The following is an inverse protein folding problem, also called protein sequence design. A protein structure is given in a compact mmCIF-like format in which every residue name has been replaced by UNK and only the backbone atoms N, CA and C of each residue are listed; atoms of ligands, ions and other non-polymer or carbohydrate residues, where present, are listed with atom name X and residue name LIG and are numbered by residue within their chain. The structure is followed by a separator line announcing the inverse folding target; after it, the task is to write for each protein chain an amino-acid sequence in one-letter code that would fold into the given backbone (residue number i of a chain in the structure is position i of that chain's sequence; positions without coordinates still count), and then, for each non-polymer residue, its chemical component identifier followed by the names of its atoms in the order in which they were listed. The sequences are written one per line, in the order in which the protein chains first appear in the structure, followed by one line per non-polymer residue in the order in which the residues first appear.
data_IF_651062837858
#
_entry.id   IF_651062837858
#
_cell.length_a   1.000
_cell.length_b   1.000
_cell.length_c   1.000
_cell.angle_alpha   90.00
_cell.angle_beta   90.00
_cell.angle_gamma   90.00
#
_symmetry.space_group_name_H-M   'P 1'
#
loop_
_entity.id
_entity.type
_entity.pdbx_description
1 polymer ?
#
# COMPACT_ATOMS: atom_id res chain seq x y z
N UNK A 1 41.36 -3.27 -42.23
CA UNK A 1 40.39 -2.22 -42.17
C UNK A 1 39.94 -1.17 -42.91
N UNK A 2 38.42 -1.51 -42.52
CA UNK A 2 37.81 0.35 -43.29
C UNK A 2 38.36 1.39 -42.47
N UNK A 3 38.49 2.11 -43.70
CA UNK A 3 39.14 3.55 -42.79
C UNK A 3 37.98 4.16 -42.37
N UNK A 4 38.08 4.81 -41.34
CA UNK A 4 37.30 5.55 -40.92
C UNK A 4 36.72 6.65 -41.99
N UNK A 5 35.50 6.96 -41.59
CA UNK A 5 35.24 8.18 -42.72
C UNK A 5 35.41 9.56 -42.48
N UNK A 6 36.35 10.21 -43.22
CA UNK A 6 36.74 11.63 -43.19
C UNK A 6 35.60 12.64 -42.99
N UNK A 7 35.67 13.05 -41.57
CA UNK A 7 34.65 14.20 -41.96
C UNK A 7 35.24 14.86 -42.72
N UNK A 8 34.05 15.73 -43.27
CA UNK A 8 33.59 16.86 -44.29
C UNK A 8 32.43 17.94 -43.79
N UNK A 9 32.62 18.96 -43.32
CA UNK A 9 31.71 20.02 -42.90
C UNK A 9 30.51 20.40 -44.37
N UNK A 10 29.04 19.89 -43.74
CA UNK A 10 28.12 19.91 -44.62
C UNK A 10 27.33 21.16 -44.80
N UNK A 11 27.27 21.81 -43.86
CA UNK A 11 26.81 23.44 -43.66
C UNK A 11 27.89 23.86 -42.74
N UNK A 12 27.67 25.54 -43.18
CA UNK A 12 28.48 26.39 -42.45
C UNK A 12 27.61 27.45 -42.13
N UNK A 13 27.40 27.61 -40.36
CA UNK A 13 26.95 28.22 -39.66
C UNK A 13 26.86 29.80 -39.65
N UNK A 14 28.06 30.19 -40.14
CA UNK A 14 28.71 31.56 -40.17
C UNK A 14 27.82 32.70 -41.04
N UNK A 15 27.03 31.95 -41.99
CA UNK A 15 26.08 32.20 -43.58
C UNK A 15 24.66 32.16 -42.88
N UNK A 16 24.44 31.01 -42.12
CA UNK A 16 22.97 31.23 -41.21
C UNK A 16 22.85 32.36 -40.36
N UNK A 17 23.79 32.46 -39.24
CA UNK A 17 23.86 33.46 -38.94
C UNK A 17 23.78 34.95 -39.54
N UNK A 18 24.82 35.09 -40.33
CA UNK A 18 24.97 36.37 -41.36
C UNK A 18 23.50 36.70 -41.97
N UNK A 19 22.77 35.99 -42.25
CA UNK A 19 21.17 35.68 -42.88
C UNK A 19 20.17 35.86 -41.91
N UNK A 20 20.62 36.03 -40.79
CA UNK A 20 19.62 35.41 -40.05
C UNK A 20 18.22 36.86 -39.96
N UNK A 21 16.83 36.57 -39.75
CA UNK A 21 15.55 37.45 -39.65
C UNK A 21 15.31 37.69 -37.91
N UNK A 22 15.18 38.58 -37.52
CA UNK A 22 14.69 38.98 -36.37
C UNK A 22 13.67 37.86 -36.03
N UNK A 23 13.92 37.38 -34.63
CA UNK A 23 12.56 36.64 -33.80
C UNK A 23 12.25 34.95 -35.05
N UNK A 24 13.40 34.69 -35.33
CA UNK A 24 13.87 33.36 -35.61
C UNK A 24 15.39 33.13 -34.90
N UNK A 25 15.37 31.38 -34.93
CA UNK A 25 17.12 30.98 -34.00
C UNK A 25 18.07 30.88 -35.06
N UNK A 26 18.95 31.62 -35.54
CA UNK A 26 20.15 31.73 -36.40
C UNK A 26 20.86 30.64 -36.75
N UNK A 27 20.55 29.56 -36.25
CA UNK A 27 20.99 28.60 -36.52
C UNK A 27 19.83 27.06 -36.51
N UNK A 28 19.75 26.61 -37.71
CA UNK A 28 19.23 25.41 -38.15
C UNK A 28 19.27 24.29 -37.08
N UNK A 29 18.68 23.90 -35.98
CA UNK A 29 18.94 22.85 -35.31
C UNK A 29 19.04 21.68 -35.77
N UNK A 30 18.21 20.97 -36.93
CA UNK A 30 18.55 20.04 -37.26
C UNK A 30 19.26 19.84 -38.44
N UNK A 31 20.29 20.80 -39.33
CA UNK A 31 21.35 20.75 -39.58
C UNK A 31 22.55 20.84 -38.98
N UNK A 32 22.99 21.49 -37.33
CA UNK A 32 23.40 21.41 -36.33
C UNK A 32 23.81 19.74 -35.80
N UNK A 33 22.06 19.05 -35.77
CA UNK A 33 22.19 17.95 -35.35
C UNK A 33 22.81 16.70 -36.43
N UNK A 34 22.86 16.87 -37.58
CA UNK A 34 22.86 16.39 -38.33
C UNK A 34 24.75 16.47 -38.88
N UNK A 35 25.59 17.60 -38.60
CA UNK A 35 26.87 17.72 -38.72
C UNK A 35 27.67 16.92 -37.00
N UNK A 36 26.78 17.00 -35.68
CA UNK A 36 27.21 16.63 -34.84
C UNK A 36 26.96 14.62 -34.89
N UNK A 37 25.95 14.29 -35.61
CA UNK A 37 26.05 13.00 -36.04
C UNK A 37 27.08 12.48 -36.68
N UNK A 38 27.56 13.30 -37.82
CA UNK A 38 28.82 12.89 -39.01
C UNK A 38 30.45 13.10 -37.95
N UNK A 39 30.48 14.16 -37.05
CA UNK A 39 31.61 14.04 -36.24
C UNK A 39 31.35 12.84 -35.36
N UNK A 40 30.03 12.04 -35.13
CA UNK A 40 30.16 11.40 -33.76
C UNK A 40 30.71 9.99 -34.82
N UNK A 41 30.13 9.79 -35.98
CA UNK A 41 30.90 8.58 -36.71
C UNK A 41 31.82 8.82 -37.15
N UNK A 42 32.28 9.71 -37.53
CA UNK A 42 34.34 9.65 -37.41
C UNK A 42 34.82 9.37 -36.16
N UNK A 43 34.51 9.91 -35.24
CA UNK A 43 35.22 9.53 -33.88
C UNK A 43 34.71 8.44 -33.35
N UNK A 44 33.57 7.65 -33.33
CA UNK A 44 33.65 6.68 -33.22
C UNK A 44 34.11 5.06 -33.96
N UNK A 45 34.19 5.68 -35.09
CA UNK A 45 35.47 5.28 -36.17
C UNK A 45 36.56 5.00 -35.90
N UNK A 46 37.24 6.05 -35.39
CA UNK A 46 38.95 6.20 -34.79
C UNK A 46 38.73 5.45 -33.45
N UNK A 47 37.96 5.56 -32.83
CA UNK A 47 38.24 4.98 -31.69
C UNK A 47 38.23 3.42 -31.88
N UNK A 48 37.16 3.35 -32.42
CA UNK A 48 37.34 1.49 -33.22
C UNK A 48 38.14 0.81 -33.52
N UNK A 49 38.97 1.93 -34.78
CA UNK A 49 40.37 1.29 -34.97
C UNK A 49 40.86 1.48 -34.24
N UNK A 50 41.60 2.15 -33.22
CA UNK A 50 42.14 2.62 -31.73
C UNK A 50 41.94 0.96 -30.79
N UNK A 51 40.81 0.64 -30.35
CA UNK A 51 40.67 -0.86 -29.97
C UNK A 51 41.11 -1.59 -30.65
N UNK A 52 41.32 -1.88 -31.88
CA UNK A 52 41.91 -2.88 -32.71
C UNK A 52 43.50 -2.74 -32.13
N UNK A 53 44.08 -1.61 -31.89
CA UNK A 53 45.91 -1.20 -32.07
C UNK A 53 46.18 -1.11 -31.18
N UNK A 54 45.49 -0.56 -29.55
CA UNK A 54 45.61 -0.55 -28.65
C UNK A 54 45.12 -1.09 -27.43
N UNK A 55 45.66 -1.72 -26.28
CA UNK A 55 45.38 -1.87 -25.04
C UNK A 55 44.48 -0.42 -24.40
N UNK A 56 43.87 -1.31 -23.60
CA UNK A 56 43.50 0.00 -22.05
C UNK A 56 44.53 0.80 -21.74
N UNK A 57 45.69 0.01 -21.46
CA UNK A 57 46.69 0.32 -20.58
C UNK A 57 47.84 1.46 -21.47
N UNK A 58 47.53 1.61 -22.64
CA UNK A 58 47.92 2.32 -23.34
C UNK A 58 48.92 1.78 -24.45
N UNK A 59 49.39 0.75 -24.23
CA UNK A 59 50.33 -0.19 -25.24
C UNK A 59 49.76 -0.55 -26.49
N UNK A 60 50.84 -0.69 -27.30
CA UNK A 60 49.60 -1.96 -28.52
C UNK A 60 49.15 -3.44 -28.21
N UNK A 61 48.59 -3.55 -29.05
CA UNK A 61 47.37 -4.86 -29.15
C UNK A 61 48.36 -5.82 -29.31
N UNK A 62 48.51 -7.12 -28.47
CA UNK A 62 48.94 -7.93 -28.57
C UNK A 62 49.04 -8.79 -30.12
N UNK A 63 50.18 -9.43 -30.85
CA UNK A 63 49.94 -9.58 -32.26
C UNK A 63 49.90 -8.47 -33.18
N UNK A 64 50.13 -7.19 -32.66
CA UNK A 64 49.85 -6.13 -33.93
C UNK A 64 50.74 -5.83 -34.63
N UNK A 65 52.35 -5.98 -33.79
CA UNK A 65 53.57 -5.41 -34.71
C UNK A 65 54.21 -7.07 -35.36
N UNK A 66 54.40 -7.24 -36.62
CA UNK A 66 54.93 -7.75 -37.32
C UNK A 66 56.76 -7.94 -37.51
N UNK A 67 56.99 -8.86 -37.59
CA UNK A 67 58.72 -9.13 -37.70
C UNK A 67 59.26 -8.25 -38.79
N UNK A 68 58.86 -7.72 -39.63
CA UNK A 68 59.15 -6.71 -40.93
C UNK A 68 58.67 -5.24 -40.32
N UNK A 69 57.98 -5.34 -39.13
CA UNK A 69 57.85 -4.08 -39.30
C UNK A 69 59.00 -3.28 -38.10
N UNK A 70 59.88 -4.69 -37.55
CA UNK A 70 60.75 -3.87 -36.11
C UNK A 70 61.89 -3.85 -37.25
N UNK A 71 62.84 -2.75 -36.64
CA UNK A 71 64.16 -1.83 -36.71
C UNK A 71 65.10 -3.63 -36.88
N UNK A 72 66.12 -3.14 -38.01
CA UNK A 72 66.87 -4.01 -38.47
C UNK A 72 68.08 -4.46 -36.63
N UNK A 73 68.24 -3.32 -36.02
CA UNK A 73 68.89 -3.30 -34.60
C UNK A 73 67.86 -4.19 -33.71
N UNK A 74 66.41 -4.55 -33.55
CA UNK A 74 66.14 -5.11 -32.59
C UNK A 74 65.93 -6.47 -33.19
N UNK A 75 65.90 -6.78 -34.63
CA UNK A 75 66.01 -8.25 -35.19
C UNK A 75 68.07 -8.91 -34.89
N UNK A 76 68.86 -7.90 -34.79
CA UNK A 76 70.07 -8.15 -34.79
C UNK A 76 69.95 -8.54 -33.04
N UNK A 77 69.37 -8.01 -32.16
CA UNK A 77 68.94 -7.95 -30.63
C UNK A 77 68.76 -9.70 -30.68
N UNK A 78 67.17 -10.54 -31.78
CA UNK A 78 66.64 -11.24 -31.31
C UNK A 78 67.50 -12.96 -31.75
N UNK A 79 68.74 -12.36 -33.06
CA UNK A 79 69.53 -13.15 -33.48
C UNK A 79 70.72 -13.49 -32.87
N UNK A 80 71.17 -13.60 -31.64
CA UNK A 80 72.16 -14.01 -31.16
C UNK A 80 72.75 -14.58 -29.96
N UNK A 81 71.53 -14.71 -29.32
CA UNK A 81 71.46 -14.79 -27.75
C UNK A 81 70.34 -16.27 -27.83
N UNK A 82 71.19 -17.42 -26.44
CA UNK A 82 70.93 -18.77 -26.23
C UNK A 82 69.89 -18.64 -25.08
N UNK A 83 68.64 -19.05 -24.81
CA UNK A 83 67.91 -18.79 -23.98
C UNK A 83 68.04 -20.18 -22.89
N UNK A 84 68.20 -20.21 -21.66
CA UNK A 84 68.49 -21.34 -21.13
C UNK A 84 67.72 -21.40 -20.05
N UNK A 85 67.03 -21.02 -19.51
CA UNK A 85 65.84 -20.70 -18.46
C UNK A 85 66.58 -20.46 -17.09
N UNK A 86 66.24 -21.05 -15.87
CA UNK A 86 66.62 -21.25 -14.94
C UNK A 86 68.01 -21.21 -14.41
N UNK A 87 68.58 -20.75 -14.06
CA UNK A 87 70.12 -21.32 -14.24
C UNK A 87 70.42 -22.33 -13.14
N UNK A 88 71.33 -23.73 -13.28
CA UNK A 88 71.67 -24.23 -12.34
C UNK A 88 73.10 -24.57 -12.27
N UNK A 89 72.95 -25.16 -11.12
CA UNK A 89 74.25 -25.13 -9.97
C UNK A 89 75.06 -26.37 -11.16
N UNK A 90 76.26 -26.20 -11.58
CA UNK A 90 77.35 -26.85 -11.79
C UNK A 90 77.21 -27.22 -13.63
N UNK A 91 76.45 -26.45 -14.44
CA UNK A 91 75.91 -26.32 -15.17
C UNK A 91 76.68 -25.51 -16.72
N UNK A 92 77.38 -26.04 -17.84
CA UNK A 92 77.65 -25.55 -18.36
C UNK A 92 77.20 -24.25 -19.21
N UNK A 93 77.40 -22.62 -19.40
CA UNK A 93 76.99 -21.98 -19.67
C UNK A 93 78.17 -21.05 -21.05
N UNK A 94 77.97 -20.75 -21.89
CA UNK A 94 78.44 -20.44 -23.18
C UNK A 94 78.12 -18.42 -22.83
N UNK A 95 79.25 -17.86 -23.34
CA UNK A 95 79.07 -16.73 -23.67
C UNK A 95 77.32 -16.62 -24.84
N UNK A 96 76.66 -15.44 -24.33
CA UNK A 96 75.40 -14.91 -24.75
C UNK A 96 74.55 -15.86 -24.22
N UNK A 97 74.35 -17.09 -23.38
CA UNK A 97 73.19 -17.86 -22.79
C UNK A 97 72.66 -16.76 -21.55
N UNK A 98 71.42 -16.83 -21.90
CA UNK A 98 70.60 -16.00 -21.24
C UNK A 98 69.99 -16.46 -20.16
N UNK A 99 69.93 -16.61 -18.54
CA UNK A 99 69.25 -17.41 -17.73
C UNK A 99 68.31 -16.81 -16.74
N UNK A 100 67.14 -17.40 -15.90
CA UNK A 100 66.65 -16.70 -15.10
C UNK A 100 67.33 -16.83 -13.54
N UNK A 101 67.81 -15.73 -12.73
CA UNK A 101 68.31 -15.81 -11.35
C UNK A 101 67.81 -15.05 -10.74
N UNK A 102 66.58 -15.88 -9.63
CA UNK A 102 66.58 -15.00 -8.88
C UNK A 102 65.68 -14.08 -9.11
N UNK A 103 64.50 -14.18 -10.14
CA UNK A 103 63.67 -13.02 -10.24
C UNK A 103 64.32 -11.97 -11.66
N UNK A 104 65.44 -11.99 -11.77
CA UNK A 104 66.22 -11.30 -12.57
C UNK A 104 66.86 -12.09 -13.92
N UNK A 105 66.78 -11.55 -15.07
CA UNK A 105 67.51 -12.46 -16.35
C UNK A 105 68.79 -11.93 -16.56
N UNK A 106 70.10 -12.49 -16.67
CA UNK A 106 70.79 -12.23 -16.71
C UNK A 106 71.74 -13.18 -18.51
N UNK A 107 72.50 -12.67 -18.67
CA UNK A 107 73.58 -12.99 -19.67
C UNK A 107 74.87 -12.85 -19.48
N UNK A 108 75.15 -14.02 -19.83
CA UNK A 108 76.59 -15.21 -19.51
C UNK A 108 77.71 -13.91 -20.52
N UNK A 109 78.51 -13.41 -19.89
CA UNK A 109 79.51 -12.71 -20.36
C UNK A 109 80.34 -13.22 -20.60
N UNK A 110 80.60 -14.31 -20.10
CA UNK A 110 82.28 -15.22 -19.98
C UNK A 110 81.61 -16.78 -19.44
N UNK A 111 81.63 -17.35 -20.38
CA UNK A 111 81.69 -19.34 -20.15
C UNK A 111 81.77 -19.77 -19.07
N UNK A 112 81.31 -20.16 -18.70
CA UNK A 112 81.31 -20.75 -16.96
C UNK A 112 80.53 -22.24 -16.22
N UNK A 113 81.23 -22.74 -15.47
CA UNK A 113 80.47 -23.89 -14.74
C UNK A 113 80.75 -23.61 -13.35
N UNK A 114 79.65 -22.12 -12.88
CA UNK A 114 79.70 -22.65 -11.42
C UNK A 114 78.98 -23.16 -10.93
N UNK A 115 79.63 -23.79 -9.65
CA UNK A 115 79.15 -23.90 -8.60
C UNK A 115 78.02 -23.48 -7.65
N UNK A 116 78.09 -22.17 -7.84
CA UNK A 116 77.35 -21.27 -7.21
C UNK A 116 77.05 -20.07 -7.98
N UNK A 117 75.92 -19.05 -8.50
CA UNK A 117 76.11 -18.24 -9.00
C UNK A 117 77.09 -17.30 -8.79
N UNK A 118 77.92 -16.62 -9.65
CA UNK A 118 78.95 -15.32 -9.57
C UNK A 118 79.01 -14.69 -10.70
N UNK A 119 78.60 -13.30 -9.72
CA UNK A 119 78.32 -12.20 -10.59
C UNK A 119 79.20 -11.76 -11.24
N UNK A 120 80.20 -12.14 -11.48
CA UNK A 120 81.14 -11.60 -12.43
C UNK A 120 81.38 -11.81 -13.49
N UNK A 121 80.41 -13.06 -13.74
CA UNK A 121 80.62 -13.73 -15.19
C UNK A 121 78.78 -13.34 -15.84
N UNK A 122 78.27 -12.64 -15.18
CA UNK A 122 76.91 -12.59 -15.15
C UNK A 122 76.60 -11.12 -15.65
N UNK A 123 76.24 -10.47 -17.04
CA UNK A 123 75.78 -9.02 -16.75
C UNK A 123 73.96 -8.95 -16.96
N UNK A 124 73.22 -8.92 -15.63
CA UNK A 124 72.02 -8.61 -15.63
C UNK A 124 71.28 -7.62 -16.59
N UNK A 125 70.27 -7.57 -17.14
CA UNK A 125 69.83 -6.74 -18.14
C UNK A 125 68.36 -6.59 -17.68
N UNK A 126 67.69 -7.65 -17.24
CA UNK A 126 66.14 -6.98 -16.81
C UNK A 126 65.39 -7.76 -15.56
N UNK A 127 64.62 -7.65 -15.06
CA UNK A 127 63.69 -8.21 -14.31
C UNK A 127 62.42 -8.89 -14.76
N UNK A 128 62.19 -10.09 -14.22
CA UNK A 128 61.02 -10.74 -14.48
C UNK A 128 59.80 -10.21 -14.20
N UNK A 129 59.19 -9.54 -15.36
CA UNK A 129 57.95 -8.74 -15.04
C UNK A 129 56.55 -8.88 -14.00
N UNK A 130 56.80 -10.27 -13.68
CA UNK A 130 55.86 -10.74 -12.83
C UNK A 130 55.36 -10.05 -11.46
N UNK A 131 56.39 -9.29 -10.78
CA UNK A 131 56.20 -8.60 -9.66
C UNK A 131 54.91 -7.29 -9.80
N UNK A 132 56.01 -7.02 -11.16
CA UNK A 132 55.03 -5.33 -11.30
C UNK A 132 53.66 -5.40 -11.82
N UNK A 133 53.43 -6.51 -12.81
CA UNK A 133 52.29 -6.71 -13.50
C UNK A 133 51.34 -7.36 -12.51
N UNK A 134 51.56 -7.66 -11.51
CA UNK A 134 50.65 -8.52 -9.94
C UNK A 134 50.41 -7.17 -9.36
N UNK A 135 51.19 -6.02 -9.08
CA UNK A 135 51.23 -5.32 -7.99
C UNK A 135 50.12 -4.04 -8.87
N UNK A 136 50.72 -4.39 -10.44
CA UNK A 136 49.90 -3.51 -11.35
C UNK A 136 48.25 -3.90 -11.23
N UNK A 137 47.92 -4.74 -11.42
CA UNK A 137 46.82 -5.11 -11.45
C UNK A 137 46.02 -5.42 -10.12
N UNK A 138 46.86 -5.82 -9.18
CA UNK A 138 45.87 -5.28 -7.91
C UNK A 138 45.64 -3.97 -7.50
N UNK A 139 46.54 -3.02 -8.04
CA UNK A 139 45.91 -1.51 -7.87
C UNK A 139 44.60 -1.46 -8.65
N UNK A 140 44.68 -1.47 -9.91
CA UNK A 140 43.50 -1.76 -11.24
C UNK A 140 42.30 -2.16 -10.34
N UNK A 141 42.44 -3.33 -9.60
CA UNK A 141 41.13 -3.60 -8.99
C UNK A 141 41.12 -3.32 -7.80
N UNK A 142 41.58 -2.31 -7.14
CA UNK A 142 41.17 -1.87 -5.99
C UNK A 142 40.85 -0.53 -6.27
N UNK A 143 41.57 0.29 -7.37
CA UNK A 143 40.79 1.63 -8.22
C UNK A 143 39.12 0.99 -8.19
N UNK A 144 38.57 -0.05 -8.66
CA UNK A 144 37.64 -0.23 -9.36
C UNK A 144 36.28 -0.87 -8.32
N UNK A 145 37.23 -1.20 -7.46
CA UNK A 145 36.68 -1.51 -5.84
C UNK A 145 36.28 0.07 -5.26
N UNK A 146 37.02 0.81 -5.25
CA UNK A 146 37.04 2.10 -4.72
C UNK A 146 35.68 2.94 -5.29
N UNK A 147 35.79 2.81 -6.75
CA UNK A 147 34.80 3.22 -7.49
C UNK A 147 33.06 2.49 -7.80
N UNK A 148 33.19 1.59 -7.42
CA UNK A 148 31.54 0.86 -7.31
C UNK A 148 31.98 0.76 -5.81
N UNK A 149 32.15 0.89 -4.72
CA UNK A 149 31.81 1.39 -3.13
C UNK A 149 31.36 3.21 -3.24
N UNK A 150 32.19 3.78 -4.15
CA UNK A 150 31.73 5.42 -4.17
C UNK A 150 30.02 5.40 -4.76
N UNK A 151 29.87 4.36 -5.84
CA UNK A 151 28.28 4.44 -6.48
C UNK A 151 27.35 3.87 -5.80
N UNK A 152 27.72 2.91 -4.65
CA UNK A 152 26.95 2.36 -3.59
C UNK A 152 26.71 3.35 -2.64
N UNK A 153 27.81 4.25 -1.87
CA UNK A 153 27.60 4.91 -1.11
C UNK A 153 26.22 6.28 -1.81
N UNK A 154 26.69 6.78 -2.97
CA UNK A 154 26.21 7.62 -3.64
C UNK A 154 24.30 7.33 -4.05
N UNK A 155 24.35 6.00 -4.08
CA UNK A 155 22.99 5.39 -4.26
C UNK A 155 22.36 5.67 -3.05
N UNK A 156 23.16 5.11 -2.07
CA UNK A 156 22.27 4.77 -0.62
C UNK A 156 22.54 6.52 0.24
N UNK A 157 22.60 7.57 -0.57
CA UNK A 157 22.33 8.66 -0.04
C UNK A 157 20.81 9.50 -1.05
N UNK A 158 21.04 8.89 -1.97
CA UNK A 158 20.04 8.97 -2.78
C UNK A 158 18.29 8.88 -2.15
N UNK A 159 18.67 7.30 -1.93
CA UNK A 159 17.46 6.59 -0.95
C UNK A 159 17.28 7.03 0.28
N UNK A 160 18.35 7.70 0.92
CA UNK A 160 17.97 8.64 2.10
C UNK A 160 17.37 9.72 1.63
N UNK A 161 17.82 10.78 1.04
CA UNK A 161 16.98 11.67 0.38
C UNK A 161 15.73 11.93 -0.15
N UNK A 162 15.01 10.51 -0.77
CA UNK A 162 13.98 10.27 -1.21
C UNK A 162 12.84 9.77 -0.01
N UNK A 163 14.06 8.71 1.07
CA UNK A 163 13.13 8.73 2.43
C UNK A 163 12.53 10.11 3.50
N UNK A 164 13.60 11.08 3.55
CA UNK A 164 13.63 12.36 4.10
C UNK A 164 12.48 13.20 3.70
N UNK A 165 12.41 12.99 2.35
CA UNK A 165 10.98 13.77 1.42
C UNK A 165 9.58 12.85 2.11
N UNK A 166 9.81 11.82 1.91
CA UNK A 166 8.86 10.66 2.81
C UNK A 166 8.44 11.07 3.90
N UNK A 167 9.33 11.13 4.77
CA UNK A 167 9.22 11.77 6.28
C UNK A 167 8.30 13.17 6.24
N UNK A 168 9.30 14.16 5.21
CA UNK A 168 8.50 15.11 5.12
C UNK A 168 6.79 15.70 4.86
N UNK A 169 6.82 15.19 4.23
CA UNK A 169 5.26 14.52 3.72
C UNK A 169 4.35 14.22 4.13
N UNK A 170 4.67 12.84 5.00
CA UNK A 170 3.51 12.67 5.99
C UNK A 170 4.08 13.33 7.54
N UNK A 171 4.62 13.79 7.82
CA UNK A 171 4.66 15.36 8.61
C UNK A 171 3.63 16.26 8.16
N UNK A 172 3.84 17.00 7.37
CA UNK A 172 2.41 17.51 6.35
C UNK A 172 1.06 17.03 6.86
N UNK A 173 0.42 15.92 6.36
CA UNK A 173 -0.32 15.18 7.01
C UNK A 173 -0.84 15.06 8.21
N UNK A 174 -0.16 14.87 9.30
CA UNK A 174 -0.19 14.58 10.53
C UNK A 174 -0.86 16.01 10.80
N UNK A 175 0.05 17.20 10.25
CA UNK A 175 -0.05 18.62 11.53
C UNK A 175 -1.62 19.14 10.05
N UNK A 176 -2.08 18.43 9.02
CA UNK A 176 -3.38 19.06 8.60
C UNK A 176 -4.72 17.70 9.63
N UNK A 177 -4.22 16.77 10.11
CA UNK A 177 -5.18 15.79 10.71
C UNK A 177 -5.31 16.82 12.02
N UNK A 178 -4.09 16.77 12.67
CA UNK A 178 -4.05 17.47 13.81
C UNK A 178 -5.28 18.81 13.91
N UNK A 179 -4.87 19.51 12.84
CA UNK A 179 -5.88 20.77 12.96
C UNK A 179 -7.49 20.56 12.51
N UNK A 180 -7.51 19.26 11.65
CA UNK A 180 -9.08 18.62 11.46
C UNK A 180 -9.39 18.26 13.09
N UNK A 181 -8.25 17.71 13.64
CA UNK A 181 -8.54 17.10 15.13
C UNK A 181 -9.46 17.98 15.84
N UNK A 182 -8.74 19.29 16.22
CA UNK A 182 -9.29 20.24 17.29
C UNK A 182 -10.28 20.84 16.37
N UNK A 183 -10.88 21.42 15.09
CA UNK A 183 -11.85 21.74 14.71
C UNK A 183 -13.28 20.52 14.83
N UNK A 184 -13.11 19.48 14.86
CA UNK A 184 -14.22 18.47 15.03
C UNK A 184 -14.21 18.96 17.14
N UNK A 185 -12.98 18.95 17.92
CA UNK A 185 -13.26 18.85 18.88
C UNK A 185 -14.21 20.36 19.27
N UNK A 186 -14.21 21.62 18.91
CA UNK A 186 -14.72 22.75 18.57
C UNK A 186 -16.01 22.60 18.70
N UNK A 187 -16.58 21.70 17.61
CA UNK A 187 -17.41 21.15 17.00
C UNK A 187 -18.35 20.95 17.78
N UNK A 188 -17.78 19.68 18.28
CA UNK A 188 -18.29 18.56 19.59
C UNK A 188 -18.88 19.78 20.74
N UNK A 189 -17.78 20.50 21.47
CA UNK A 189 -18.08 21.35 22.06
C UNK A 189 -19.39 22.22 21.82
N UNK A 190 -19.35 23.07 20.64
CA UNK A 190 -20.69 23.92 20.61
C UNK A 190 -21.80 23.10 20.81
N UNK A 191 -21.89 21.65 20.15
CA UNK A 191 -23.24 21.02 20.32
C UNK A 191 -23.42 20.93 21.69
N UNK A 192 -22.32 20.05 22.14
CA UNK A 192 -22.85 20.01 23.97
C UNK A 192 -23.30 21.33 24.84
N UNK A 193 -22.53 22.15 24.20
CA UNK A 193 -23.54 23.87 24.65
C UNK A 193 -24.28 24.27 24.54
N UNK A 194 -25.02 23.81 23.49
CA UNK A 194 -26.48 23.67 22.80
C UNK A 194 -27.32 22.91 23.27
N UNK A 195 -27.03 21.77 23.82
CA UNK A 195 -27.91 20.81 24.30
C UNK A 195 -27.78 21.41 26.16
N UNK A 196 -27.33 21.58 26.83
CA UNK A 196 -27.21 21.93 28.03
C UNK A 196 -28.14 23.58 27.65
N UNK A 197 -27.92 24.10 26.57
CA UNK A 197 -28.95 25.31 27.35
C UNK A 197 -30.43 25.07 26.75
N UNK A 198 -30.90 24.34 25.96
CA UNK A 198 -31.68 23.49 25.64
C UNK A 198 -32.30 22.82 26.94
N UNK A 199 -31.54 21.85 27.66
CA UNK A 199 -31.86 21.65 28.73
C UNK A 199 -32.41 22.45 29.60
N UNK A 200 -31.71 23.78 30.06
CA UNK A 200 -32.01 24.53 30.89
C UNK A 200 -33.41 25.47 30.74
N UNK A 201 -33.37 26.06 29.19
CA UNK A 201 -34.53 26.00 28.71
C UNK A 201 -36.09 25.56 28.68
N UNK A 202 -35.65 24.08 28.50
CA UNK A 202 -36.93 23.12 28.74
C UNK A 202 -37.03 22.92 30.86
N UNK A 203 -35.83 23.24 31.69
CA UNK A 203 -36.24 23.37 33.05
C UNK A 203 -37.34 24.81 33.48
N UNK A 204 -36.71 25.87 32.52
CA UNK A 204 -37.32 27.16 32.77
C UNK A 204 -38.61 26.82 32.57
N UNK A 205 -39.14 26.49 31.21
CA UNK A 205 -40.43 26.06 30.61
C UNK A 205 -41.09 25.27 32.04
N UNK A 206 -40.83 24.31 32.50
CA UNK A 206 -41.64 23.50 33.40
C UNK A 206 -41.99 24.40 34.95
N UNK A 207 -40.97 25.14 34.96
CA UNK A 207 -41.02 25.69 36.23
C UNK A 207 -42.25 26.87 36.02
N UNK A 208 -42.53 27.53 34.65
CA UNK A 208 -43.30 28.61 33.97
C UNK A 208 -44.47 27.68 34.21
N UNK A 209 -44.47 27.00 33.86
CA UNK A 209 -45.93 25.64 33.90
C UNK A 209 -46.21 25.19 35.57
N UNK A 210 -45.24 24.42 35.90
CA UNK A 210 -45.44 24.72 37.37
C UNK A 210 -46.70 25.80 38.18
N UNK A 211 -45.79 26.94 38.02
CA UNK A 211 -46.56 28.43 38.85
C UNK A 211 -47.55 28.54 37.52
N UNK A 212 -48.05 28.08 36.97
CA UNK A 212 -49.07 28.90 35.96
C UNK A 212 -50.12 27.49 36.51
N UNK A 213 -49.87 26.35 36.71
CA UNK A 213 -50.79 25.41 37.19
C UNK A 213 -51.23 25.72 38.74
N UNK A 214 -50.25 26.37 39.90
CA UNK A 214 -50.35 26.83 41.04
C UNK A 214 -51.41 28.06 40.65
N UNK A 215 -51.24 29.07 40.09
CA UNK A 215 -51.87 30.15 39.67
C UNK A 215 -53.48 29.60 39.43
N UNK A 216 -53.59 28.50 38.50
CA UNK A 216 -54.76 28.72 38.35
C UNK A 216 -55.92 27.54 39.57
N UNK A 217 -54.57 26.45 40.01
CA UNK A 217 -54.75 26.08 41.59
C UNK A 217 -55.57 27.27 42.27
N UNK A 218 -54.85 28.34 43.12
CA UNK A 218 -55.02 28.92 44.02
C UNK A 218 -56.60 29.93 43.56
N UNK A 219 -56.66 30.48 41.90
CA UNK A 219 -58.12 31.37 40.86
C UNK A 219 -58.92 29.81 41.51
N UNK A 220 -58.95 28.76 41.64
CA UNK A 220 -59.79 27.88 41.39
C UNK A 220 -60.12 27.66 43.28
N UNK A 221 -59.40 27.31 43.74
CA UNK A 221 -59.80 27.18 45.47
C UNK A 221 -60.32 28.81 45.45
N UNK A 222 -60.26 29.98 45.31
CA UNK A 222 -60.76 31.05 45.35
C UNK A 222 -62.13 31.44 45.01
N UNK A 223 -62.31 30.27 43.69
CA UNK A 223 -63.76 30.57 43.41
C UNK A 223 -64.71 29.59 43.34
N UNK A 224 -64.04 28.41 43.96
CA UNK A 224 -65.25 27.07 44.50
C UNK A 224 -65.84 27.75 45.46
N UNK A 225 -66.79 28.41 45.07
CA UNK A 225 -67.85 28.37 46.11
C UNK A 225 -68.39 26.98 46.21
N UNK A 226 -69.08 26.80 47.19
CA UNK A 226 -69.23 24.96 47.66
C UNK A 226 -70.23 24.54 46.96
N UNK A 227 -71.13 25.88 46.18
CA UNK A 227 -72.48 25.25 45.68
C UNK A 227 -71.90 24.79 44.37
N UNK A 228 -71.17 25.13 43.27
CA UNK A 228 -70.67 24.63 42.29
C UNK A 228 -70.27 22.93 42.08
N UNK A 229 -69.58 22.97 42.83
CA UNK A 229 -69.04 21.57 43.09
C UNK A 229 -69.66 20.21 43.20
N UNK A 230 -71.12 20.53 43.87
CA UNK A 230 -72.26 19.47 43.85
C UNK A 230 -72.96 19.32 42.54
N UNK A 231 -73.01 20.43 41.88
CA UNK A 231 -73.69 20.38 40.41
C UNK A 231 -72.70 20.02 39.88
N UNK A 232 -71.53 19.46 40.01
CA UNK A 232 -70.29 18.76 38.59
C UNK A 232 -70.64 17.00 39.11
N UNK A 233 -70.82 17.22 40.31
CA UNK A 233 -70.81 16.31 41.00
C UNK A 233 -71.95 15.12 40.25
N UNK A 234 -72.83 15.65 40.22
CA UNK A 234 -74.07 15.10 39.64
C UNK A 234 -74.54 15.24 37.76
N UNK A 235 -73.18 15.61 37.29
CA UNK A 235 -73.04 15.73 35.60
C UNK A 235 -71.69 14.46 35.09
N UNK A 236 -71.46 13.77 36.20
CA UNK A 236 -69.89 13.26 35.73
C UNK A 236 -70.27 11.82 35.37
N UNK A 237 -69.66 11.75 33.77
CA UNK A 237 -69.23 10.84 33.52
C UNK A 237 -68.21 9.49 34.26
N UNK A 238 -68.27 8.09 34.49
CA UNK A 238 -67.53 7.12 34.94
C UNK A 238 -66.23 7.18 35.05
N UNK A 239 -65.50 6.87 35.66
CA UNK A 239 -63.90 6.82 35.52
C UNK A 239 -63.61 5.69 34.44
N UNK A 240 -64.28 4.59 34.11
CA UNK A 240 -63.96 3.63 32.96
C UNK A 240 -63.96 5.00 31.61
N UNK A 241 -64.90 5.66 31.18
CA UNK A 241 -64.88 6.78 30.41
C UNK A 241 -64.32 7.55 30.57
N UNK A 242 -63.11 7.78 31.44
CA UNK A 242 -61.87 8.75 31.74
C UNK A 242 -60.59 8.34 31.44
N UNK A 243 -61.04 6.57 31.55
CA UNK A 243 -59.76 5.78 31.37
C UNK A 243 -59.37 5.40 30.18
N UNK A 244 -60.73 5.60 29.36
CA UNK A 244 -60.64 5.59 27.82
C UNK A 244 -60.28 6.80 27.40
N UNK A 245 -60.54 7.82 27.42
CA UNK A 245 -60.25 9.19 27.08
C UNK A 245 -59.01 9.46 26.90
N UNK A 246 -58.73 9.61 28.67
CA UNK A 246 -57.43 9.52 28.86
C UNK A 246 -55.51 8.35 27.97
N UNK A 247 -56.74 7.10 27.91
CA UNK A 247 -55.69 6.28 27.18
C UNK A 247 -55.85 6.87 25.71
N UNK A 248 -55.82 7.87 25.25
CA UNK A 248 -56.08 8.11 23.87
C UNK A 248 -55.09 9.56 23.79
N UNK A 249 -54.39 9.91 24.97
CA UNK A 249 -53.44 10.99 25.12
C UNK A 249 -52.29 10.59 24.38
N UNK A 250 -52.06 9.37 24.88
CA UNK A 250 -50.50 8.66 24.37
C UNK A 250 -50.45 8.53 22.79
N UNK A 251 -49.64 9.52 22.53
CA UNK A 251 -48.77 9.87 21.08
C UNK A 251 -48.70 9.01 20.43
N UNK A 252 -49.87 7.48 20.38
CA UNK A 252 -49.07 6.48 19.64
C UNK A 252 -50.35 6.23 18.46
N UNK A 253 -49.78 6.13 17.21
CA UNK A 253 -50.23 6.45 15.75
C UNK A 253 -50.52 4.54 15.40
N UNK A 254 -51.45 4.51 14.87
CA UNK A 254 -51.93 2.70 14.73
C UNK A 254 -51.12 3.14 13.67
N UNK A 255 -50.27 1.44 13.74
CA UNK A 255 -49.14 1.36 12.39
C UNK A 255 -47.93 1.75 13.04
N UNK A 256 -47.21 2.33 14.18
CA UNK A 256 -46.48 2.33 14.61
C UNK A 256 -45.75 1.01 15.17
N UNK A 257 -44.70 0.87 14.41
CA UNK A 257 -43.46 -0.04 14.77
C UNK A 257 -42.51 0.21 15.27
N UNK A 258 -42.02 -0.64 16.59
CA UNK A 258 -41.36 -0.31 17.85
C UNK A 258 -40.45 -1.65 18.07
N UNK A 259 -39.00 -1.34 18.51
CA UNK A 259 -38.60 -2.30 19.10
C UNK A 259 -38.76 -2.09 21.05
N UNK A 260 -39.39 -2.92 21.05
CA UNK A 260 -39.71 -2.77 23.26
C UNK A 260 -39.07 -3.95 23.55
N UNK A 261 -38.86 -3.45 24.66
CA UNK A 261 -37.99 -4.49 25.85
C UNK A 261 -38.68 -5.35 26.54
N UNK A 262 -39.41 -6.12 26.33
CA UNK A 262 -40.71 -6.88 26.99
C UNK A 262 -40.64 -7.94 26.14
N UNK A 263 -41.02 -9.42 26.37
CA UNK A 263 -41.07 -10.75 25.67
C UNK A 263 -42.23 -10.56 25.12
N UNK A 264 -42.40 -11.78 24.03
CA UNK A 264 -43.54 -11.27 23.13
C UNK A 264 -44.94 -11.60 24.12
N UNK A 265 -45.28 -12.42 25.04
CA UNK A 265 -46.02 -12.53 25.66
C UNK A 265 -46.35 -11.53 26.79
N UNK A 266 -45.50 -10.77 26.79
CA UNK A 266 -45.93 -9.82 27.98
C UNK A 266 -45.72 -8.48 27.62
N UNK A 267 -45.80 -8.10 26.21
CA UNK A 267 -46.17 -6.89 24.97
C UNK A 267 -47.34 -5.93 26.09
N UNK A 268 -46.90 -4.45 25.76
CA UNK A 268 -48.05 -3.83 26.27
C UNK A 268 -49.45 -3.58 26.14
N UNK A 269 -50.33 -3.36 26.66
CA UNK A 269 -51.80 -3.74 26.08
C UNK A 269 -51.72 -2.70 24.46
N UNK A 270 -52.34 -3.49 23.42
CA UNK A 270 -52.50 -2.50 22.28
C UNK A 270 -51.64 -2.90 21.42
N UNK A 271 -50.29 -3.49 22.09
CA UNK A 271 -49.15 -4.22 21.29
C UNK A 271 -49.55 -5.13 20.37
N UNK A 272 -48.35 -5.71 19.23
CA UNK A 272 -48.68 -7.34 19.00
C UNK A 272 -47.07 -7.25 18.61
N UNK A 273 -46.60 -8.61 18.46
CA UNK A 273 -45.58 -9.28 18.06
C UNK A 273 -45.61 -8.86 16.57
N UNK A 274 -44.76 -8.40 15.83
CA UNK A 274 -44.60 -8.28 14.22
C UNK A 274 -43.71 -9.35 14.02
N UNK A 275 -44.32 -10.86 14.03
CA UNK A 275 -44.06 -12.13 13.71
C UNK A 275 -44.78 -12.38 12.52
N UNK A 276 -46.04 -12.28 12.01
CA UNK A 276 -46.38 -12.51 10.57
C UNK A 276 -47.74 -13.64 11.53
N UNK A 277 -47.81 -13.63 12.61
CA UNK A 277 -48.94 -14.21 13.18
C UNK A 277 -50.58 -13.29 12.30
N UNK A 278 -51.21 -14.03 12.46
CA UNK A 278 -52.76 -14.12 11.82
C UNK A 278 -54.01 -13.68 12.35
N UNK A 279 -55.18 -12.46 12.08
CA UNK A 279 -57.04 -12.31 12.36
C UNK A 279 -57.29 -12.29 11.57
N UNK A 280 -58.67 -12.83 12.36
CA UNK A 280 -59.88 -12.88 11.20
C UNK A 280 -59.81 -11.32 10.79
N UNK A 281 -60.27 -11.06 9.94
CA UNK A 281 -60.33 -9.80 9.42
C UNK A 281 -61.61 -8.77 9.67
N UNK A 282 -62.58 -9.56 10.64
CA UNK A 282 -63.28 -8.88 11.05
C UNK A 282 -63.06 -8.80 12.74
N UNK A 283 -62.13 -9.63 13.12
CA UNK A 283 -61.83 -8.91 14.74
C UNK A 283 -61.42 -7.43 14.85
N UNK A 284 -61.00 -6.76 16.19
CA UNK A 284 -60.75 -5.59 16.24
C UNK A 284 -59.36 -5.24 15.45
N UNK A 285 -58.55 -6.38 15.71
CA UNK A 285 -57.17 -6.16 15.31
C UNK A 285 -57.03 -6.41 13.54
N UNK A 286 -57.85 -7.15 12.79
CA UNK A 286 -58.30 -7.39 11.85
C UNK A 286 -58.40 -5.95 11.25
N UNK A 287 -59.63 -5.46 11.81
CA UNK A 287 -60.20 -4.12 11.25
C UNK A 287 -59.08 -3.29 11.61
N UNK A 288 -57.98 -2.84 12.36
CA UNK A 288 -57.11 -1.84 12.89
C UNK A 288 -56.20 -2.07 11.66
N UNK A 289 -55.76 -3.46 11.63
CA UNK A 289 -54.95 -3.51 10.04
C UNK A 289 -55.19 -3.11 8.88
N UNK A 290 -56.31 -3.47 8.32
CA UNK A 290 -57.29 -3.23 7.36
C UNK A 290 -57.87 -1.57 6.97
N UNK A 291 -57.65 -1.02 8.25
CA UNK A 291 -57.70 0.56 8.02
C UNK A 291 -56.48 1.38 7.88
N UNK A 292 -55.25 0.98 8.02
CA UNK A 292 -53.73 1.10 7.65
C UNK A 292 -53.63 1.59 6.38
N UNK A 293 -52.97 2.39 6.08
CA UNK A 293 -52.92 2.59 4.49
C UNK A 293 -52.49 1.89 3.19
N UNK A 294 -52.96 1.56 1.95
CA UNK A 294 -52.52 0.84 1.30
C UNK A 294 -51.16 0.94 1.21
N UNK A 295 -50.46 1.81 0.86
CA UNK A 295 -49.29 2.03 0.56
C UNK A 295 -48.27 1.09 1.72
N UNK A 296 -48.83 1.58 3.13
CA UNK A 296 -48.27 1.29 4.29
C UNK A 296 -48.83 -0.84 4.37
N UNK A 297 -49.39 -1.15 4.09
CA UNK A 297 -49.73 -2.55 4.26
C UNK A 297 -48.84 -3.02 3.21
N UNK A 298 -49.18 -2.78 1.68
CA UNK A 298 -48.19 -3.18 0.96
C UNK A 298 -46.44 -3.23 1.66
N UNK A 299 -45.69 -2.08 1.99
CA UNK A 299 -44.64 -2.00 2.55
C UNK A 299 -43.86 -3.08 3.37
N UNK A 300 -45.34 -3.11 3.98
CA UNK A 300 -44.71 -4.03 5.46
C UNK A 300 -45.68 -6.03 4.77
N UNK A 301 -46.02 -5.82 3.77
CA UNK A 301 -46.70 -6.93 3.39
C UNK A 301 -47.92 -7.74 4.29
N UNK A 302 -48.85 -6.64 4.53
CA UNK A 302 -49.67 -7.03 5.18
C UNK A 302 -50.87 -7.04 4.42
N UNK A 303 -51.27 -8.39 4.12
CA UNK A 303 -52.62 -9.35 3.12
C UNK A 303 -53.55 -10.16 3.73
N UNK A 304 -54.65 -9.73 2.92
CA UNK A 304 -55.43 -10.76 3.28
C UNK A 304 -55.61 -12.23 2.58
N UNK A 305 -55.37 -13.64 2.71
CA UNK A 305 -55.59 -14.80 2.84
C UNK A 305 -56.64 -15.35 3.38
N UNK A 306 -57.42 -15.24 2.64
CA UNK A 306 -59.12 -16.09 2.90
C UNK A 306 -59.53 -15.13 3.93
N UNK A 307 -60.36 -15.63 5.03
CA UNK A 307 -60.68 -14.59 6.23
C UNK A 307 -59.75 -14.42 7.10
N UNK A 308 -58.49 -14.07 6.72
CA UNK A 308 -57.35 -13.64 7.56
C UNK A 308 -56.90 -12.51 6.90
N UNK A 309 -55.98 -11.58 8.29
CA UNK A 309 -55.26 -10.69 7.67
C UNK A 309 -54.00 -10.98 8.60
N UNK A 310 -52.51 -11.23 7.95
CA UNK A 310 -51.77 -11.30 8.89
C UNK A 310 -51.18 -9.76 9.40
N UNK A 311 -50.41 -9.75 10.72
CA UNK A 311 -49.15 -8.70 11.29
C UNK A 311 -48.33 -8.83 9.98
N UNK A 312 -47.58 -7.56 10.08
CA UNK A 312 -46.18 -7.46 9.53
C UNK A 312 -44.81 -8.90 10.03
N UNK A 313 -44.23 -9.30 8.95
CA UNK A 313 -42.98 -9.81 9.78
C UNK A 313 -41.98 -9.26 9.08
N UNK A 314 -41.46 -9.24 10.52
CA UNK A 314 -40.07 -8.14 11.10
C UNK A 314 -38.82 -9.27 11.16
N UNK A 315 -39.06 -10.52 10.62
CA UNK A 315 -37.98 -11.26 10.69
C UNK A 315 -37.64 -12.08 10.05
N UNK A 316 -36.46 -11.83 9.37
CA UNK A 316 -36.04 -13.00 8.05
C UNK A 316 -36.51 -14.23 7.82
N UNK A 317 -36.28 -15.13 6.58
CA UNK A 317 -36.74 -16.18 6.58
C UNK A 317 -35.67 -17.27 7.57
N UNK A 318 -34.40 -16.82 7.84
CA UNK A 318 -33.96 -18.22 7.93
C UNK A 318 -34.15 -17.31 9.96
N UNK A 319 -35.08 -16.49 10.06
CA UNK A 319 -35.38 -16.48 11.94
C UNK A 319 -34.59 -15.39 12.17
N UNK A 320 -33.64 -14.70 11.45
CA UNK A 320 -32.97 -13.49 12.36
C UNK A 320 -34.30 -12.21 12.09
N UNK A 321 -34.16 -10.93 12.85
CA UNK A 321 -34.71 -9.96 13.04
C UNK A 321 -33.94 -8.62 12.22
N UNK A 322 -34.99 -8.41 11.45
CA UNK A 322 -33.68 -6.62 10.53
C UNK A 322 -33.76 -5.64 11.53
N UNK A 323 -32.36 -5.25 11.27
CA UNK A 323 -31.92 -3.50 11.64
C UNK A 323 -33.02 -2.95 11.23
N UNK A 324 -33.69 -1.60 12.14
CA UNK A 324 -34.22 -0.67 11.64
C UNK A 324 -33.36 0.44 10.98
N UNK A 325 -33.51 0.78 10.17
CA UNK A 325 -32.64 2.23 9.42
C UNK A 325 -33.56 2.92 8.72
N UNK A 326 -33.56 4.27 8.42
CA UNK A 326 -34.23 5.58 7.99
C UNK A 326 -34.20 4.87 6.03
N UNK A 327 -34.87 5.29 5.34
CA UNK A 327 -34.87 4.78 3.65
C UNK A 327 -35.83 5.63 3.34
N UNK A 328 -35.24 6.00 2.28
CA UNK A 328 -36.41 6.83 0.82
C UNK A 328 -37.59 5.67 1.05
N UNK A 329 -37.53 4.49 0.80
CA UNK A 329 -38.65 3.28 0.00
C UNK A 329 -39.13 2.73 1.73
N UNK A 330 -40.14 2.88 1.94
CA UNK A 330 -40.58 2.22 3.35
C UNK A 330 -40.52 0.76 3.00
N UNK A 331 -40.71 -0.02 3.93
CA UNK A 331 -40.48 -1.60 3.56
C UNK A 331 -38.91 -1.88 2.70
N UNK A 332 -38.39 -1.41 2.18
CA UNK A 332 -37.51 -1.91 1.52
C UNK A 332 -36.45 -3.39 2.90
N UNK A 333 -36.30 -4.17 1.60
CA UNK A 333 -35.58 -4.98 2.59
C UNK A 333 -34.11 -4.68 2.25
N UNK A 334 -32.82 -4.32 2.45
CA UNK A 334 -31.50 -4.55 2.20
C UNK A 334 -30.57 -5.82 2.96
N UNK A 335 -30.26 -6.79 1.48
CA UNK A 335 -29.41 -7.97 2.17
C UNK A 335 -28.20 -7.48 2.98
N UNK A 336 -27.50 -8.33 3.60
CA UNK A 336 -26.30 -8.27 4.29
C UNK A 336 -24.99 -7.87 3.39
N UNK A 337 -24.72 -6.85 4.05
CA UNK A 337 -23.61 -5.91 2.81
C UNK A 337 -22.26 -5.30 3.65
N UNK A 338 -20.89 -5.64 3.37
CA UNK A 338 -19.96 -4.79 3.80
C UNK A 338 -19.71 -4.01 2.69
N UNK A 339 -18.96 -2.70 2.53
CA UNK A 339 -18.62 -1.98 1.91
C UNK A 339 -17.40 -3.01 1.18
N UNK A 340 -17.36 -2.23 -0.10
CA UNK A 340 -15.79 -2.72 -0.74
C UNK A 340 -14.97 -2.51 -0.58
N UNK A 341 -13.74 -3.75 -0.20
CA UNK A 341 -12.74 -3.85 0.77
C UNK A 341 -11.62 -3.85 -0.40
N UNK A 342 -10.87 -3.56 -0.86
CA UNK A 342 -9.13 -3.06 -1.57
C UNK A 342 -8.28 -3.72 -1.02
N UNK A 343 -7.74 -3.97 -1.23
CA UNK A 343 -5.65 -3.99 -0.99
C UNK A 343 -4.69 -5.50 -1.73
N UNK A 344 -3.87 -5.21 -1.68
CA UNK A 344 -2.64 -5.64 -2.27
C UNK A 344 -1.91 -6.88 -1.80
N UNK A 345 -2.42 -7.83 -2.16
CA UNK A 345 -1.49 -9.13 -1.27
C UNK A 345 -0.10 -9.32 -2.33
N UNK A 346 1.17 -9.65 -1.75
CA UNK A 346 2.16 -9.28 -2.61
C UNK A 346 3.04 -10.41 -2.46
N UNK A 347 4.08 -11.38 -2.66
CA UNK A 347 4.48 -12.53 -2.73
C UNK A 347 5.71 -11.62 -3.36
N UNK A 348 7.04 -11.31 -2.21
CA UNK A 348 8.35 -10.52 -2.27
C UNK A 348 8.95 -11.95 -2.80
N UNK A 349 9.63 -12.17 -3.98
CA UNK A 349 10.81 -12.56 -4.54
C UNK A 349 12.23 -12.38 -3.49
N UNK A 350 12.45 -12.72 -2.18
CA UNK A 350 13.83 -11.98 -1.72
C UNK A 350 14.87 -13.46 -1.75
N UNK A 351 15.56 -13.37 -2.52
CA UNK A 351 16.66 -14.12 -2.41
C UNK A 351 18.03 -14.25 -1.29
N UNK A 352 17.93 -15.21 -0.76
CA UNK A 352 18.67 -15.33 0.72
C UNK A 352 17.71 -15.60 1.90
N UNK A 353 18.08 -16.84 2.75
CA UNK A 353 18.01 -16.77 4.08
C UNK A 353 17.05 -15.93 4.88
N UNK A 354 16.11 -15.70 4.09
CA UNK A 354 14.42 -15.26 5.38
C UNK A 354 13.71 -16.11 5.78
N UNK A 355 13.61 -16.45 7.17
CA UNK A 355 12.87 -16.92 7.82
C UNK A 355 11.29 -16.57 7.75
N UNK A 356 10.63 -17.61 7.52
CA UNK A 356 9.16 -16.97 6.35
C UNK A 356 8.21 -16.95 7.86
N UNK A 357 8.46 -17.38 9.18
CA UNK A 357 7.60 -17.58 10.46
C UNK A 357 7.76 -16.38 11.01
N UNK A 358 8.60 -15.17 10.71
CA UNK A 358 8.65 -14.07 11.70
C UNK A 358 8.14 -13.19 11.30
N UNK A 359 7.67 -12.71 9.89
CA UNK A 359 7.45 -11.65 9.42
C UNK A 359 6.55 -11.37 8.67
N UNK A 360 5.52 -12.58 8.54
CA UNK A 360 4.10 -12.67 8.01
C UNK A 360 3.00 -13.28 8.76
N UNK A 361 3.05 -13.38 9.84
CA UNK A 361 2.61 -13.97 10.96
C UNK A 361 1.77 -12.60 11.56
N UNK A 362 1.25 -11.76 11.18
CA UNK A 362 0.86 -10.90 11.38
C UNK A 362 -1.01 -10.34 11.28
N UNK A 363 -2.10 -11.06 11.74
CA UNK A 363 -3.49 -11.17 11.44
C UNK A 363 -3.95 -9.93 10.58
N UNK A 364 -4.32 -10.62 9.71
CA UNK A 364 -5.10 -11.53 9.38
C UNK A 364 -4.62 -12.31 9.02
N UNK A 365 -3.11 -12.26 8.22
CA UNK A 365 -2.52 -13.38 7.44
C UNK A 365 -1.91 -14.54 8.24
N UNK A 366 -1.91 -15.88 8.22
CA UNK A 366 -1.73 -17.18 9.43
C UNK A 366 -0.80 -18.16 8.13
N UNK A 367 0.21 -18.71 8.54
CA UNK A 367 0.80 -19.92 7.54
C UNK A 367 0.31 -20.93 8.02
N UNK A 368 -0.59 -21.80 7.12
CA UNK A 368 -1.39 -23.04 6.99
C UNK A 368 0.07 -24.12 6.31
N UNK A 369 -0.03 -25.10 6.93
CA UNK A 369 1.03 -26.39 6.43
C UNK A 369 0.60 -26.84 4.84
N UNK A 370 1.33 -27.10 4.04
CA UNK A 370 0.42 -27.83 2.91
C UNK A 370 0.01 -29.24 3.17
N UNK A 371 -1.52 -29.38 2.64
CA UNK A 371 -2.19 -30.99 2.88
C UNK A 371 -1.18 -31.86 2.16
N UNK A 372 -0.82 -33.24 2.78
CA UNK A 372 -0.30 -34.11 1.71
C UNK A 372 -0.86 -34.42 0.56
N UNK A 373 -0.29 -33.76 -0.70
CA UNK A 373 -0.90 -34.28 -2.00
C UNK A 373 -1.74 -32.61 -2.86
N UNK A 374 -1.42 -31.81 -1.84
CA UNK A 374 -1.75 -30.60 -2.62
C UNK A 374 -1.06 -30.53 -3.53
N UNK A 375 -1.54 -29.60 -4.67
CA UNK A 375 -0.51 -29.23 -6.07
C UNK A 375 -0.15 -28.06 -5.73
N UNK A 376 1.31 -27.15 -5.83
CA UNK A 376 1.76 -26.87 -5.31
C UNK A 376 1.67 -25.34 -6.16
N UNK A 377 1.45 -24.11 -5.44
CA UNK A 377 1.31 -22.97 -6.02
C UNK A 377 3.00 -22.44 -6.09
N UNK A 378 2.82 -22.14 -7.48
CA UNK A 378 4.13 -21.55 -8.23
C UNK A 378 5.48 -21.66 -7.61
N UNK A 379 6.32 -23.00 -7.64
CA UNK A 379 7.61 -22.26 -7.20
C UNK A 379 8.42 -21.99 -8.75
N UNK A 380 9.04 -20.24 -7.68
CA UNK A 380 10.16 -20.40 -8.38
C UNK A 380 11.60 -20.44 -8.20
N UNK A 381 12.25 -21.90 -8.31
CA UNK A 381 13.25 -22.15 -8.38
C UNK A 381 13.76 -22.45 -6.90
N UNK A 382 13.45 -23.84 -6.25
CA UNK A 382 13.81 -24.13 -5.07
C UNK A 382 15.88 -24.49 -4.89
N UNK A 383 17.06 -24.12 -4.29
CA UNK A 383 17.73 -24.56 -3.64
C UNK A 383 17.11 -25.34 -2.22
N UNK A 384 17.55 -26.41 -2.05
CA UNK A 384 17.33 -27.14 -0.93
C UNK A 384 17.00 -26.67 0.19
N UNK A 385 15.58 -27.29 0.98
CA UNK A 385 15.06 -26.45 2.48
C UNK A 385 14.30 -25.94 2.73
N UNK A 386 13.17 -25.83 1.80
CA UNK A 386 11.90 -24.49 2.37
C UNK A 386 10.81 -25.23 2.77
N UNK A 387 10.41 -24.80 3.92
CA UNK A 387 9.22 -25.25 4.60
C UNK A 387 8.18 -24.60 3.71
N UNK A 388 7.73 -26.08 3.64
CA UNK A 388 6.16 -25.74 2.67
C UNK A 388 4.89 -24.68 2.85
N UNK A 389 4.62 -23.75 2.98
CA UNK A 389 3.45 -22.62 3.88
C UNK A 389 2.59 -22.26 2.68
N UNK A 390 1.33 -21.95 2.80
CA UNK A 390 0.44 -20.92 2.40
C UNK A 390 0.21 -19.70 3.16
N UNK A 391 0.31 -18.76 2.57
CA UNK A 391 -0.52 -17.24 3.30
C UNK A 391 -1.99 -17.44 3.15
N UNK A 392 -2.54 -17.59 4.44
CA UNK A 392 -4.21 -17.91 4.45
C UNK A 392 -5.07 -16.35 4.51
N UNK A 393 -5.49 -15.73 4.60
CA UNK A 393 -6.35 -14.80 4.86
C UNK A 393 -7.56 -14.96 5.70
N UNK A 394 -6.90 -14.91 7.26
CA UNK A 394 -7.94 -15.74 8.08
C UNK A 394 -8.98 -14.78 9.29
N UNK A 395 -9.76 -13.95 8.67
CA UNK A 395 -10.15 -13.17 9.88
C UNK A 395 -10.28 -13.40 11.10
N UNK A 396 -10.67 -14.47 11.53
CA UNK A 396 -10.82 -15.00 12.55
C UNK A 396 -9.67 -14.88 13.73
N UNK A 397 -8.49 -14.97 13.30
CA UNK A 397 -7.36 -14.53 13.67
C UNK A 397 -7.03 -13.22 14.68
N UNK A 398 -7.81 -12.52 14.13
CA UNK A 398 -7.59 -11.36 14.34
C UNK A 398 -8.81 -10.28 15.24
N UNK A 399 -10.37 -10.84 14.38
CA UNK A 399 -11.45 -10.24 14.80
C UNK A 399 -12.57 -11.27 15.30
N UNK A 400 -13.70 -11.65 15.90
CA UNK A 400 -14.93 -12.05 15.99
C UNK A 400 -15.67 -11.77 14.69
N UNK A 401 -15.59 -13.52 13.94
CA UNK A 401 -16.40 -13.82 12.96
C UNK A 401 -17.00 -14.62 13.13
N UNK A 402 -18.22 -14.66 12.20
CA UNK A 402 -19.77 -15.33 12.30
C UNK A 402 -20.30 -15.32 11.05
N UNK A 403 -21.66 -16.03 10.85
CA UNK A 403 -22.15 -16.43 9.47
C UNK A 403 -22.98 -15.15 9.40
N UNK A 404 -23.03 -13.61 10.19
CA UNK A 404 -23.78 -12.79 9.63
C UNK A 404 -22.51 -11.25 9.46
N UNK A 405 -22.83 -10.65 9.05
CA UNK A 405 -22.06 -9.47 9.26
C UNK A 405 -22.84 -9.00 10.19
N UNK A 406 -22.63 -8.43 11.68
CA UNK A 406 -22.96 -7.82 12.54
C UNK A 406 -22.41 -7.18 13.40
N UNK A 407 -22.65 -5.29 13.81
CA UNK A 407 -22.04 -4.83 14.78
C UNK A 407 -22.65 -5.87 16.26
N UNK A 408 -21.75 -5.53 17.48
CA UNK A 408 -22.34 -6.20 18.71
C UNK A 408 -23.84 -5.30 19.51
N UNK A 409 -24.75 -6.79 18.98
CA UNK A 409 -26.38 -5.92 19.47
C UNK A 409 -27.10 -7.15 20.41
N UNK A 410 -28.33 -6.47 21.14
CA UNK A 410 -28.91 -7.31 21.69
C UNK A 410 -30.50 -7.30 20.64
N UNK A 411 -30.97 -8.39 21.55
CA UNK A 411 -32.37 -8.44 20.61
C UNK A 411 -33.76 -8.03 21.45
N UNK A 412 -34.49 -7.11 20.70
CA UNK A 412 -36.08 -6.81 21.11
C UNK A 412 -37.04 -7.18 20.51
N UNK A 413 -38.51 -7.25 21.19
CA UNK A 413 -39.30 -7.39 20.27
C UNK A 413 -39.63 -6.72 19.61
N UNK A 414 -40.23 -7.01 18.32
CA UNK A 414 -40.72 -6.21 17.25
C UNK A 414 -42.08 -5.76 17.25
N UNK A 415 -42.74 -5.05 17.23
CA UNK A 415 -44.19 -4.85 17.80
C UNK A 415 -44.87 -3.46 16.84
N UNK A 416 -45.85 -3.79 16.62
CA UNK A 416 -47.03 -2.89 16.22
C UNK A 416 -47.88 -2.39 17.21
N UNK A 417 -48.52 -1.35 16.90
CA UNK A 417 -49.47 -0.69 17.77
C UNK A 417 -50.40 -0.71 16.86
N UNK A 418 -51.82 -1.03 17.37
CA UNK A 418 -52.94 -1.37 16.84
C UNK A 418 -54.09 -0.42 17.11
N UNK A 419 -53.86 -0.39 18.52
CA UNK A 419 -54.81 1.00 19.63
C UNK A 419 -56.09 -0.18 20.05
N UNK A 420 -55.86 -1.25 19.70
CA UNK A 420 -57.15 -2.19 19.59
C UNK A 420 -56.84 -3.06 20.46
#
# INVERSE_FOLDING_TARGET
MAQPNRYEPQVGFAEQTRNNVPGRSPINAGALDAELSGISQSINGIVGNLELIQRDDGSLKDATVHLHALGETVLNLMGGFNLRGEWQAGESYADKDIVDYQGHLFVCMRANQDAAFTPANWHRFGEKGAELHQVLRQVAHMQAQVQEEGRKALQAAAQTQQAAAQVSTQAGVVAQLATQAEASARAAKASADAAEQSRVAAEAAAASADGAVNSVSGKLAAKLDTSVFEEFKSKAVTQEELEEKVGAAQSQVPGKIELLPFPADALPKRWYHANGDKYHKDSLQGKALLSLPEAYRTAFKIAVSGDEVNLPNLYHGDGRGYFFRASKTLGEVQGDAIRNVRGRTGYGNRASSYNPRQDYTQPPFVLEGLPDGARQPLIVQATTGVVKTFEVFDLSSAVPTANENRPLNIGLTPAIYLGV
#
